data_IF_553088059524
#
_entry.id   IF_553088059524
#
_cell.length_a   1.000
_cell.length_b   1.000
_cell.length_c   1.000
_cell.angle_alpha   90.00
_cell.angle_beta   90.00
_cell.angle_gamma   90.00
#
_symmetry.space_group_name_H-M   'P 1'
#
loop_
_entity.id
_entity.type
_entity.pdbx_description
1 polymer ?
#
# COMPACT_ATOMS: atom_id res chain seq x y z
N UNK A 1 18.58 -7.02 -21.33
CA UNK A 1 16.81 -6.54 -20.86
C UNK A 1 16.85 -5.77 -19.70
N UNK A 2 16.17 -5.39 -19.12
CA UNK A 2 16.23 -4.55 -17.53
C UNK A 2 15.15 -6.06 -17.08
N UNK A 3 15.38 -6.36 -16.06
CA UNK A 3 14.79 -7.16 -14.78
C UNK A 3 13.49 -6.53 -14.08
N UNK A 4 12.18 -6.92 -14.30
CA UNK A 4 10.97 -6.24 -13.84
C UNK A 4 10.24 -7.57 -13.35
N UNK A 5 9.44 -6.52 -12.46
CA UNK A 5 8.32 -7.06 -11.44
C UNK A 5 7.14 -6.89 -12.26
N UNK A 6 5.82 -7.70 -12.60
CA UNK A 6 4.81 -7.01 -13.27
C UNK A 6 3.65 -7.75 -12.02
N UNK A 7 2.89 -7.18 -11.94
CA UNK A 7 1.39 -6.88 -10.73
C UNK A 7 0.55 -6.98 -11.55
N UNK A 8 -0.52 -8.11 -11.60
CA UNK A 8 -1.52 -8.21 -12.73
C UNK A 8 -2.59 -8.41 -11.96
N UNK A 9 -3.67 -7.78 -11.69
CA UNK A 9 -5.27 -7.84 -11.29
C UNK A 9 -5.59 -8.69 -11.55
N UNK A 10 -6.20 -9.58 -10.72
CA UNK A 10 -7.28 -10.82 -11.27
C UNK A 10 -8.44 -10.32 -11.72
N UNK A 11 -8.95 -11.05 -12.83
CA UNK A 11 -9.92 -11.42 -13.34
C UNK A 11 -11.27 -10.77 -12.61
N UNK A 12 -11.84 -9.88 -12.57
CA UNK A 12 -13.18 -9.41 -12.18
C UNK A 12 -12.86 -8.99 -11.01
N UNK A 13 -12.24 -8.68 -10.23
CA UNK A 13 -11.77 -8.77 -8.78
C UNK A 13 -12.76 -7.20 -8.04
N UNK A 14 -12.76 -6.38 -9.38
CA UNK A 14 -13.47 -4.61 -9.03
C UNK A 14 -14.74 -5.34 -8.42
N UNK A 15 -15.43 -6.32 -9.33
CA UNK A 15 -17.44 -6.47 -9.21
C UNK A 15 -17.59 -7.20 -7.92
N UNK A 16 -16.08 -8.31 -7.70
CA UNK A 16 -16.27 -8.97 -6.45
C UNK A 16 -15.81 -8.04 -5.06
N UNK A 17 -14.95 -6.85 -5.38
CA UNK A 17 -14.63 -6.62 -3.83
C UNK A 17 -15.54 -4.89 -3.85
N UNK A 18 -16.67 -4.56 -4.47
CA UNK A 18 -17.98 -3.78 -4.82
C UNK A 18 -18.87 -4.15 -3.97
N UNK A 19 -19.20 -5.85 -4.31
CA UNK A 19 -20.33 -6.37 -3.31
C UNK A 19 -19.71 -6.53 -2.06
N UNK A 20 -18.52 -7.09 -1.86
CA UNK A 20 -18.37 -7.24 -0.56
C UNK A 20 -18.44 -6.18 0.39
N UNK A 21 -18.19 -4.72 -0.17
CA UNK A 21 -18.07 -3.63 0.43
C UNK A 21 -19.49 -3.01 0.85
N UNK A 22 -20.23 -3.77 -0.17
CA UNK A 22 -21.64 -3.37 -0.29
C UNK A 22 -22.34 -4.05 0.81
N UNK A 23 -21.92 -5.02 1.12
CA UNK A 23 -22.24 -6.36 2.04
C UNK A 23 -22.18 -5.66 3.73
N UNK A 24 -20.82 -5.07 3.51
CA UNK A 24 -20.10 -4.56 5.33
C UNK A 24 -20.55 -3.52 5.13
N UNK A 25 -21.16 -2.70 4.48
CA UNK A 25 -21.74 -1.64 4.59
C UNK A 25 -23.09 -1.73 4.78
N UNK A 26 -24.15 -2.34 4.26
CA UNK A 26 -25.31 -3.12 5.11
C UNK A 26 -25.54 -3.35 6.28
N UNK A 27 -23.97 -4.46 6.95
CA UNK A 27 -23.71 -5.19 8.54
C UNK A 27 -23.52 -4.05 9.03
N UNK A 28 -22.83 -2.68 8.70
CA UNK A 28 -22.51 -2.07 9.17
C UNK A 28 -23.88 -1.17 10.03
N UNK A 29 -24.58 -0.81 8.83
CA UNK A 29 -26.04 -0.06 9.26
C UNK A 29 -26.94 -1.41 10.66
N UNK A 30 -27.07 -2.30 10.29
CA UNK A 30 -27.57 -3.46 10.62
C UNK A 30 -26.93 -2.90 12.22
N UNK A 31 -25.91 -3.43 12.62
CA UNK A 31 -25.04 -3.08 14.27
C UNK A 31 -25.66 -1.75 14.80
N UNK A 32 -25.16 -0.67 13.90
CA UNK A 32 -25.25 0.75 14.59
C UNK A 32 -26.79 0.54 14.62
N UNK A 33 -27.81 -0.18 14.23
CA UNK A 33 -29.47 -0.18 14.96
C UNK A 33 -29.85 -0.88 15.41
N UNK A 34 -29.05 -2.56 15.60
CA UNK A 34 -29.57 -2.97 16.75
C UNK A 34 -28.90 -3.21 17.66
N UNK A 35 -27.94 -2.79 17.66
CA UNK A 35 -26.26 -3.11 18.74
C UNK A 35 -26.11 -1.79 19.92
N UNK A 36 -26.49 -2.03 20.86
CA UNK A 36 -26.59 -0.79 22.06
C UNK A 36 -24.78 -0.55 22.24
N UNK A 37 -23.83 -1.33 21.81
CA UNK A 37 -22.57 -1.21 22.86
C UNK A 37 -21.88 -0.55 21.35
N UNK A 38 -22.67 -0.59 20.37
CA UNK A 38 -21.75 0.39 18.84
C UNK A 38 -22.18 1.26 18.12
N UNK A 39 -23.55 1.65 18.78
CA UNK A 39 -24.58 2.87 18.54
C UNK A 39 -23.64 4.35 18.34
N UNK A 40 -22.74 4.50 19.42
CA UNK A 40 -22.08 5.65 19.43
C UNK A 40 -20.80 5.69 18.73
N UNK A 41 -20.53 4.28 18.01
CA UNK A 41 -19.26 4.49 17.14
C UNK A 41 -19.86 4.78 15.28
N UNK A 42 -19.48 5.53 14.55
CA UNK A 42 -19.65 5.26 13.28
C UNK A 42 -18.72 4.31 12.45
N UNK A 43 -19.33 3.22 12.71
CA UNK A 43 -19.04 2.07 11.92
C UNK A 43 -19.24 2.67 10.27
N UNK A 44 -20.50 3.01 10.04
CA UNK A 44 -20.83 3.38 8.57
C UNK A 44 -19.56 4.22 7.90
N UNK A 45 -19.31 5.83 8.76
CA UNK A 45 -17.91 6.16 7.99
C UNK A 45 -17.11 5.22 7.87
N UNK A 46 -16.65 4.16 9.10
CA UNK A 46 -15.21 3.58 9.34
C UNK A 46 -15.33 2.72 7.88
N UNK A 47 -16.51 1.97 7.55
CA UNK A 47 -16.69 1.52 6.49
C UNK A 47 -16.45 2.24 5.27
N UNK A 48 -17.30 3.08 5.10
CA UNK A 48 -17.51 3.93 3.86
C UNK A 48 -15.55 4.45 3.84
N UNK A 49 -15.24 5.03 4.36
CA UNK A 49 -13.40 4.93 4.27
C UNK A 49 -12.38 4.13 4.17
N UNK A 50 -12.96 3.10 4.81
CA UNK A 50 -12.19 1.57 4.33
C UNK A 50 -12.71 1.37 2.52
N UNK A 51 -13.97 1.57 2.70
CA UNK A 51 -14.64 1.11 1.33
C UNK A 51 -13.42 2.30 -0.25
N UNK A 52 -13.54 3.47 0.18
CA UNK A 52 -12.60 4.15 -0.51
C UNK A 52 -10.97 3.73 -0.80
N UNK A 53 -10.39 3.45 0.26
CA UNK A 53 -8.95 3.13 0.39
C UNK A 53 -8.69 1.93 -0.72
N UNK A 54 -9.78 1.01 -0.43
CA UNK A 54 -9.88 -0.50 -0.87
C UNK A 54 -10.30 -0.21 -2.92
N UNK A 55 -11.02 1.03 -3.15
CA UNK A 55 -11.32 1.19 -4.72
C UNK A 55 -9.61 2.27 -5.08
N UNK A 56 -9.14 2.81 -4.32
CA UNK A 56 -8.20 3.84 -4.75
C UNK A 56 -6.58 2.52 -5.15
N UNK A 57 -6.63 1.34 -4.24
CA UNK A 57 -5.91 0.37 -4.43
C UNK A 57 -6.26 -1.00 -5.64
N UNK A 58 -7.24 -0.39 -6.15
CA UNK A 58 -7.49 -1.54 -7.59
C UNK A 58 -7.23 -0.40 -8.63
N UNK A 59 -6.95 0.51 -8.57
CA UNK A 59 -6.32 1.55 -9.55
C UNK A 59 -4.80 1.35 -9.56
N UNK A 60 -4.04 0.88 -10.56
CA UNK A 60 -2.37 0.66 -10.93
C UNK A 60 -2.03 1.99 -11.09
N UNK A 61 -2.64 2.70 -11.94
CA UNK A 61 -2.00 3.75 -12.05
C UNK A 61 -1.82 4.74 -10.45
N UNK A 62 -2.64 5.04 -9.54
CA UNK A 62 -2.41 5.34 -8.58
C UNK A 62 -0.98 4.88 -8.18
N UNK A 63 -0.82 3.57 -7.56
CA UNK A 63 0.01 3.36 -7.28
C UNK A 63 1.16 3.65 -7.95
N UNK A 64 1.20 3.63 -9.13
CA UNK A 64 2.49 4.12 -10.23
C UNK A 64 3.06 5.11 -9.91
N UNK A 65 2.36 6.56 -9.65
CA UNK A 65 2.04 7.77 -9.52
C UNK A 65 2.85 7.92 -8.45
N UNK A 66 2.11 7.34 -7.19
CA UNK A 66 2.47 7.17 -5.88
C UNK A 66 4.26 7.12 -5.90
N UNK A 67 4.42 5.76 -6.86
CA UNK A 67 5.83 5.28 -6.82
C UNK A 67 6.93 6.62 -7.38
N UNK A 68 6.47 7.03 -8.17
CA UNK A 68 7.16 8.06 -8.99
C UNK A 68 7.05 9.22 -7.83
N UNK A 69 6.36 9.65 -7.62
CA UNK A 69 6.46 10.82 -6.10
C UNK A 69 7.56 10.32 -5.04
N UNK A 70 7.54 8.84 -4.69
CA UNK A 70 8.45 9.06 -3.76
C UNK A 70 9.62 8.53 -4.42
N UNK A 71 9.65 8.23 -5.69
CA UNK A 71 11.33 8.18 -6.03
C UNK A 71 11.33 9.43 -6.09
N UNK A 72 10.67 10.17 -6.60
CA UNK A 72 11.40 12.25 -6.23
C UNK A 72 11.96 12.38 -5.29
N UNK A 73 10.77 12.43 -4.46
CA UNK A 73 11.21 12.33 -2.95
C UNK A 73 12.44 12.01 -2.54
N UNK A 74 12.54 10.53 -2.74
CA UNK A 74 13.99 9.92 -1.98
C UNK A 74 15.06 9.53 -3.22
N UNK A 75 15.36 10.14 -4.66
CA UNK A 75 16.28 10.28 -5.30
C UNK A 75 17.52 10.36 -4.85
N UNK A 76 17.71 11.24 -3.98
CA UNK A 76 18.69 11.35 -3.71
C UNK A 76 19.48 10.71 -1.80
N UNK A 77 18.24 10.34 -1.36
CA UNK A 77 18.56 9.28 -0.38
C UNK A 77 20.01 8.51 -0.35
N UNK A 78 20.34 8.49 1.03
CA UNK A 78 21.51 7.17 1.11
C UNK A 78 20.99 6.00 1.53
N UNK A 79 20.03 5.85 1.75
CA UNK A 79 19.55 4.58 2.23
C UNK A 79 17.61 4.13 2.09
N UNK A 80 17.18 4.69 1.14
CA UNK A 80 16.16 4.74 0.63
C UNK A 80 16.11 4.50 -1.34
N UNK A 81 15.66 3.48 -1.57
CA UNK A 81 15.81 3.16 -3.12
C UNK A 81 14.26 2.95 -3.33
N UNK A 82 13.68 3.51 -4.49
CA UNK A 82 12.15 3.49 -5.21
C UNK A 82 12.45 2.86 -6.51
N UNK A 83 11.84 1.52 -6.46
CA UNK A 83 12.12 1.64 -8.24
C UNK A 83 11.64 2.02 -8.97
N UNK A 84 11.76 2.01 -10.35
CA UNK A 84 11.54 2.41 -11.55
C UNK A 84 10.23 2.38 -12.14
N UNK A 85 9.28 3.12 -12.67
CA UNK A 85 7.82 2.72 -13.01
C UNK A 85 8.31 2.47 -14.72
N UNK A 86 7.75 1.27 -15.32
CA UNK A 86 7.72 0.99 -16.84
C UNK A 86 6.64 1.62 -17.19
N UNK A 87 6.31 2.73 -17.68
CA UNK A 87 5.07 3.30 -18.43
C UNK A 87 4.35 2.72 -19.39
N UNK A 88 5.33 2.36 -20.06
CA UNK A 88 5.25 1.66 -22.00
C UNK A 88 4.41 0.15 -21.23
N UNK A 89 4.51 -0.19 -20.08
CA UNK A 89 3.76 -1.67 -19.46
C UNK A 89 2.98 -1.59 -18.35
N UNK A 90 2.36 -0.18 -18.06
CA UNK A 90 1.69 -0.43 -16.90
C UNK A 90 0.11 0.65 -17.43
N UNK A 91 -0.27 -0.17 -16.84
CA UNK A 91 -1.91 0.34 -17.01
C UNK A 91 -2.76 0.30 -15.72
N UNK A 92 -4.04 0.34 -15.94
CA UNK A 92 -5.09 0.41 -14.97
C UNK A 92 -5.20 -0.76 -13.91
N UNK A 93 -4.51 -2.30 -14.83
CA UNK A 93 -4.62 -3.24 -14.41
C UNK A 93 -3.54 -4.50 -14.20
N UNK A 94 -2.46 -3.23 -14.39
CA UNK A 94 -0.74 -4.43 -14.79
C UNK A 94 0.17 -2.64 -14.03
N UNK A 95 0.89 -3.37 -13.27
CA UNK A 95 1.72 -2.39 -12.65
C UNK A 95 3.06 -2.90 -13.05
N UNK A 96 3.89 -2.29 -13.82
CA UNK A 96 5.35 -3.02 -13.94
C UNK A 96 6.65 -1.81 -13.18
N UNK A 97 7.38 -2.65 -12.70
CA UNK A 97 8.45 -2.01 -12.08
C UNK A 97 9.66 -2.53 -11.59
N UNK A 98 10.88 -1.54 -11.69
CA UNK A 98 11.84 -2.20 -11.67
C UNK A 98 11.91 -3.44 -10.56
N UNK A 99 13.12 -4.81 -11.15
CA UNK A 99 12.89 -5.83 -9.90
C UNK A 99 13.95 -5.12 -9.12
N UNK A 100 13.35 -5.37 -7.75
CA UNK A 100 14.21 -4.98 -6.34
C UNK A 100 14.50 -6.75 -6.11
N UNK A 101 15.82 -6.14 -5.24
CA UNK A 101 15.95 -7.58 -4.68
C UNK A 101 16.84 -7.12 -2.72
N UNK A 102 16.82 -8.04 -2.41
CA UNK A 102 16.71 -7.87 -0.93
C UNK A 102 16.34 -8.90 0.05
N UNK A 103 16.69 -8.77 1.47
CA UNK A 103 16.13 -9.69 2.93
C UNK A 103 14.72 -8.85 2.71
N UNK A 104 13.82 -9.90 3.26
CA UNK A 104 11.98 -8.87 3.61
C UNK A 104 12.52 -8.91 4.98
N UNK A 105 12.16 -7.71 5.41
CA UNK A 105 12.31 -6.97 6.91
C UNK A 105 11.76 -7.83 7.93
N UNK A 106 10.34 -8.21 7.36
CA UNK A 106 10.07 -9.83 8.37
C UNK A 106 10.76 -10.65 8.54
N UNK A 107 11.73 -11.04 7.99
CA UNK A 107 11.95 -12.50 7.77
C UNK A 107 13.71 -12.39 9.12
N UNK A 108 13.10 -12.01 10.16
CA UNK A 108 14.03 -11.91 10.97
C UNK A 108 15.43 -12.64 11.54
N UNK A 109 15.42 -13.73 10.80
CA UNK A 109 16.20 -14.79 10.92
C UNK A 109 17.34 -14.36 10.02
N UNK A 110 16.90 -14.08 8.44
CA UNK A 110 17.66 -14.01 7.28
C UNK A 110 18.15 -12.40 7.69
N UNK A 111 17.98 -11.39 8.39
CA UNK A 111 18.74 -10.10 9.16
C UNK A 111 19.63 -10.87 9.84
N UNK A 112 19.28 -11.27 10.69
CA UNK A 112 20.53 -11.70 12.22
C UNK A 112 21.70 -12.47 11.55
N UNK A 113 20.70 -13.42 10.27
CA UNK A 113 21.97 -14.17 9.52
C UNK A 113 23.27 -13.70 8.62
N UNK A 114 22.35 -12.35 8.22
CA UNK A 114 23.23 -11.45 7.40
C UNK A 114 23.84 -10.49 8.52
N UNK A 115 23.78 -10.54 9.41
CA UNK A 115 24.48 -9.90 10.34
C UNK A 115 23.85 -7.92 10.67
N UNK A 116 23.03 -7.88 10.02
CA UNK A 116 22.02 -6.29 9.84
C UNK A 116 21.59 -5.97 11.53
N UNK A 117 21.97 -5.05 11.65
CA UNK A 117 21.43 -4.14 12.35
C UNK A 117 19.51 -3.84 12.26
N UNK A 118 19.01 -4.84 13.12
CA UNK A 118 17.60 -4.55 13.41
C UNK A 118 17.08 -3.34 13.72
N UNK A 119 17.83 -2.53 14.44
CA UNK A 119 17.39 -1.52 14.56
C UNK A 119 17.62 -0.16 14.30
N UNK A 120 18.87 -0.49 13.48
CA UNK A 120 19.08 0.91 11.94
C UNK A 120 18.52 0.70 11.30
N UNK A 121 17.86 -0.18 10.61
CA UNK A 121 16.92 -0.72 9.60
C UNK A 121 15.76 0.17 10.14
N UNK A 122 14.95 -0.52 11.37
CA UNK A 122 14.00 0.05 11.89
C UNK A 122 13.89 1.82 12.04
N UNK A 123 15.30 2.29 12.19
CA UNK A 123 15.28 4.01 12.52
C UNK A 123 14.96 4.05 11.21
N UNK A 124 15.86 3.77 10.20
CA UNK A 124 15.78 4.13 8.32
C UNK A 124 14.38 4.28 8.48
N UNK A 125 13.48 2.96 8.20
CA UNK A 125 12.29 3.00 7.70
C UNK A 125 11.56 4.06 8.61
N UNK A 126 11.49 4.20 9.59
CA UNK A 126 10.55 5.45 10.54
C UNK A 126 11.07 6.84 9.98
N UNK A 127 12.18 6.80 10.09
CA UNK A 127 12.47 8.49 9.26
C UNK A 127 12.11 8.09 7.95
N UNK A 128 12.17 7.30 6.93
CA UNK A 128 11.63 7.64 5.79
C UNK A 128 9.80 7.74 5.35
N UNK A 129 9.27 6.96 6.51
CA UNK A 129 8.02 7.42 6.98
C UNK A 129 7.61 8.86 7.44
N UNK A 130 8.35 9.22 8.75
CA UNK A 130 8.07 10.52 9.19
C UNK A 130 8.61 11.38 8.11
N UNK A 131 9.45 11.52 7.27
CA UNK A 131 9.56 11.98 6.24
C UNK A 131 8.56 12.53 5.59
N UNK A 132 7.89 11.09 4.74
CA UNK A 132 6.78 11.13 4.08
C UNK A 132 5.17 11.96 4.34
N UNK A 133 5.12 12.04 5.92
CA UNK A 133 3.86 12.07 6.39
C UNK A 133 4.62 13.48 6.74
N UNK A 134 5.31 13.89 7.32
CA UNK A 134 5.81 15.69 8.15
C UNK A 134 5.81 16.69 7.49
N UNK A 135 6.84 16.15 6.00
CA UNK A 135 7.74 16.94 5.40
C UNK A 135 6.98 17.09 4.19
N UNK A 136 6.75 16.04 3.47
CA UNK A 136 6.23 16.07 2.09
C UNK A 136 4.86 15.79 1.86
N UNK A 137 3.93 15.78 2.66
CA UNK A 137 2.68 15.51 2.71
C UNK A 137 2.12 14.99 1.49
N UNK A 138 2.56 13.48 1.93
CA UNK A 138 1.86 12.16 1.44
C UNK A 138 0.55 11.63 1.44
#
# INVERSE_FOLDING_TARGET
GAEVVVKIRRPNIVDEVNRDLEILRELAVLLTRYWPGVQYQDLIGLVDEFAASMRDEMDYLTEARNTERMREIFGAHPSVIVPEVFWEATSTRILTTERMTGLKISDIAALDDAGLDRHEVAVTATDALCKMIFEDGF
#
